data_IF_441707311483
#
_entry.id   IF_441707311483
#
_cell.length_a   1.000
_cell.length_b   1.000
_cell.length_c   1.000
_cell.angle_alpha   90.00
_cell.angle_beta   90.00
_cell.angle_gamma   90.00
#
_symmetry.space_group_name_H-M   'P 1'
#
loop_
_entity.id
_entity.type
_entity.pdbx_description
1 polymer ?
#
# COMPACT_ATOMS: atom_id res chain seq x y z
N UNK A 1 -13.52 3.72 5.61
CA UNK A 1 -12.40 3.85 4.32
C UNK A 1 -11.05 3.85 4.21
N UNK A 2 -10.50 3.87 3.28
CA UNK A 2 -8.85 4.18 3.49
C UNK A 2 -8.07 5.87 3.18
N UNK A 3 -8.85 6.77 3.20
CA UNK A 3 -8.68 8.30 3.11
C UNK A 3 -8.17 8.50 4.78
N UNK A 4 -7.39 8.25 5.08
CA UNK A 4 -6.96 8.61 6.27
C UNK A 4 -5.50 8.58 6.24
N UNK A 5 -5.22 9.77 7.60
CA UNK A 5 -3.48 9.80 7.78
C UNK A 5 -3.46 8.89 9.32
N UNK A 6 -2.59 7.91 9.24
CA UNK A 6 -2.49 7.20 10.59
C UNK A 6 -1.03 8.08 10.78
N UNK A 7 -0.98 8.09 12.75
CA UNK A 7 0.16 8.33 13.10
C UNK A 7 0.27 7.32 14.90
N UNK A 8 1.22 7.63 15.28
CA UNK A 8 1.41 6.62 16.33
C UNK A 8 2.17 7.55 17.65
N UNK A 9 2.45 7.34 18.94
CA UNK A 9 2.66 8.25 20.11
C UNK A 9 3.54 6.87 20.89
N UNK A 10 4.65 6.85 21.02
CA UNK A 10 5.73 6.04 21.86
C UNK A 10 5.58 6.92 23.39
N UNK A 11 4.52 6.29 24.64
CA UNK A 11 4.73 6.43 25.82
C UNK A 11 5.07 5.43 26.72
N UNK A 12 5.69 5.98 28.26
CA UNK A 12 6.03 4.98 28.97
C UNK A 12 4.75 4.61 30.21
N UNK A 13 3.59 5.22 29.82
CA UNK A 13 2.35 5.29 30.96
C UNK A 13 1.86 3.95 30.22
N UNK A 14 1.69 3.08 31.10
CA UNK A 14 0.65 1.72 31.44
C UNK A 14 -0.54 2.02 30.61
N UNK A 15 -1.12 1.12 29.55
CA UNK A 15 -3.03 1.62 28.88
C UNK A 15 -3.47 0.12 29.21
N UNK A 16 -4.54 0.25 29.06
CA UNK A 16 -5.60 -1.31 28.08
C UNK A 16 -5.19 -1.11 27.04
N UNK A 17 -4.96 -2.27 26.29
CA UNK A 17 -5.19 -1.85 24.79
C UNK A 17 -6.54 -2.26 24.26
N UNK A 18 -7.07 -1.57 22.97
CA UNK A 18 -7.94 -2.04 22.16
C UNK A 18 -7.86 -3.39 21.83
N UNK A 19 -8.93 -4.36 21.41
CA UNK A 19 -8.78 -5.23 20.50
C UNK A 19 -8.83 -4.94 19.10
N UNK A 20 -8.47 -6.14 18.13
CA UNK A 20 -7.87 -5.91 17.03
C UNK A 20 -9.11 -5.79 16.74
N UNK A 21 -9.37 -4.91 14.92
CA UNK A 21 -10.52 -4.85 14.70
C UNK A 21 -10.51 -6.33 13.58
N UNK A 22 -12.24 -6.49 14.29
CA UNK A 22 -12.82 -7.74 13.66
C UNK A 22 -12.74 -8.54 12.33
N UNK A 23 -12.96 -7.11 11.56
CA UNK A 23 -13.57 -7.63 10.18
C UNK A 23 -12.52 -7.24 8.61
N UNK A 24 -12.55 -8.08 7.66
CA UNK A 24 -11.94 -8.02 6.56
C UNK A 24 -13.44 -7.67 5.63
N UNK A 25 -13.18 -6.63 5.25
CA UNK A 25 -14.35 -6.27 4.22
C UNK A 25 -14.50 -6.22 2.83
N UNK A 26 -13.09 -6.95 2.10
CA UNK A 26 -12.76 -6.95 0.85
C UNK A 26 -13.08 -8.93 0.59
N UNK A 27 -13.83 -9.46 1.39
CA UNK A 27 -14.30 -10.99 0.84
C UNK A 27 -13.80 -11.06 -0.40
N UNK A 28 -14.43 -11.37 -1.47
CA UNK A 28 -13.93 -11.79 -2.44
C UNK A 28 -13.86 -10.73 -3.92
N UNK A 29 -13.45 -9.40 -3.38
CA UNK A 29 -13.58 -8.00 -4.31
C UNK A 29 -12.05 -8.46 -4.72
N UNK A 30 -11.21 -7.85 -5.66
CA UNK A 30 -10.31 -7.80 -6.67
C UNK A 30 -10.01 -6.19 -7.30
N UNK A 31 -10.85 -5.70 -7.13
CA UNK A 31 -11.23 -4.34 -7.75
C UNK A 31 -9.63 -3.77 -7.88
N UNK A 32 -8.99 -3.06 -6.50
CA UNK A 32 -7.63 -2.92 -6.40
C UNK A 32 -6.57 -3.70 -6.96
N UNK A 33 -6.43 -4.93 -7.13
CA UNK A 33 -6.08 -5.73 -7.56
C UNK A 33 -5.71 -5.60 -9.20
N UNK A 34 -6.96 -5.63 -10.12
CA UNK A 34 -7.43 -5.71 -11.29
C UNK A 34 -6.83 -4.66 -11.78
N UNK A 35 -7.00 -3.26 -10.78
CA UNK A 35 -7.18 -1.49 -11.34
C UNK A 35 -5.48 -1.49 -11.67
N UNK A 36 -5.11 -1.85 -10.75
CA UNK A 36 -3.33 -1.74 -10.72
C UNK A 36 -2.44 -1.77 -12.01
N UNK A 37 -1.92 -0.56 -12.43
CA UNK A 37 -1.64 -0.69 -13.60
C UNK A 37 0.20 -1.09 -14.20
N UNK A 38 0.47 -1.26 -12.86
CA UNK A 38 1.86 -1.87 -12.74
C UNK A 38 1.70 -3.69 -12.20
N UNK A 39 0.71 -3.99 -11.75
CA UNK A 39 0.62 -5.55 -11.23
C UNK A 39 1.38 -5.31 -9.79
N UNK A 40 1.47 -3.95 -9.39
CA UNK A 40 2.06 -4.15 -7.93
C UNK A 40 1.81 -4.65 -6.77
N UNK A 41 0.41 -4.84 -6.61
CA UNK A 41 -0.45 -6.08 -5.53
C UNK A 41 -0.44 -7.17 -5.97
N UNK A 42 0.47 -7.85 -6.20
CA UNK A 42 0.50 -9.64 -6.66
C UNK A 42 -0.29 -10.78 -6.00
N UNK A 43 -0.78 -10.22 -4.47
CA UNK A 43 -1.94 -10.86 -3.78
C UNK A 43 -2.50 -10.26 -2.38
N UNK A 44 -3.80 -10.24 -2.01
CA UNK A 44 -4.55 -9.50 -1.13
C UNK A 44 -3.44 -9.53 0.28
N UNK A 45 -3.64 -8.17 0.19
CA UNK A 45 -2.60 -7.55 1.22
C UNK A 45 -0.84 -7.07 1.44
N UNK A 46 -0.88 -7.73 0.00
CA UNK A 46 0.57 -7.94 -0.47
C UNK A 46 1.11 -7.15 -1.50
N UNK A 47 2.04 -6.12 -1.48
CA UNK A 47 2.66 -5.34 -2.70
C UNK A 47 3.92 -5.57 -2.63
N UNK A 48 4.56 -5.75 -4.03
CA UNK A 48 6.08 -5.18 -4.30
C UNK A 48 6.21 -3.84 -4.76
N UNK A 49 7.23 -3.68 -3.91
CA UNK A 49 7.38 -2.52 -4.21
C UNK A 49 8.27 -1.79 -4.73
N UNK A 50 8.75 -2.40 -5.74
CA UNK A 50 9.76 -2.17 -6.80
C UNK A 50 8.67 -2.15 -8.19
N UNK A 51 7.24 -1.94 -8.06
CA UNK A 51 6.66 -1.97 -8.93
C UNK A 51 5.43 -0.96 -8.56
N UNK A 52 5.36 -0.49 -7.65
CA UNK A 52 4.71 0.26 -7.48
C UNK A 52 4.93 2.00 -7.21
N UNK A 53 3.65 2.27 -8.15
CA UNK A 53 3.85 4.09 -8.91
C UNK A 53 4.42 5.18 -7.49
N UNK A 54 3.54 4.77 -6.18
CA UNK A 54 4.13 5.61 -5.32
C UNK A 54 5.63 5.61 -4.57
N UNK A 55 6.10 4.23 -4.55
CA UNK A 55 7.54 3.73 -4.62
C UNK A 55 8.34 4.35 -5.70
N UNK A 56 8.04 3.93 -6.65
CA UNK A 56 8.93 4.48 -8.02
C UNK A 56 9.05 6.05 -8.26
N UNK A 57 8.09 6.93 -7.24
CA UNK A 57 7.79 8.26 -7.71
C UNK A 57 8.27 9.45 -6.58
N UNK A 58 8.11 8.86 -5.36
CA UNK A 58 8.14 9.51 -3.86
C UNK A 58 9.28 8.96 -3.52
N UNK A 59 9.81 7.41 -3.46
CA UNK A 59 10.91 7.13 -2.36
C UNK A 59 11.92 6.47 -2.74
N UNK A 60 11.52 6.05 -4.01
CA UNK A 60 12.95 5.37 -4.83
C UNK A 60 14.03 6.30 -5.36
N UNK A 61 15.23 6.07 -4.75
CA UNK A 61 16.11 6.96 -4.69
C UNK A 61 17.20 7.09 -5.75
N UNK A 62 16.96 5.86 -6.94
CA UNK A 62 17.24 6.06 -8.08
C UNK A 62 17.28 7.17 -9.45
N UNK A 63 18.31 7.48 -9.43
CA UNK A 63 17.92 8.55 -10.85
C UNK A 63 17.23 8.53 -11.83
N UNK A 64 16.53 7.23 -12.38
CA UNK A 64 15.20 6.74 -12.98
C UNK A 64 14.82 5.51 -12.89
N UNK A 65 13.67 5.67 -13.52
CA UNK A 65 12.50 5.00 -13.14
C UNK A 65 12.93 3.76 -14.42
N UNK A 66 13.03 2.37 -14.34
CA UNK A 66 13.11 0.69 -15.52
C UNK A 66 12.00 1.78 -16.51
N UNK A 67 12.62 1.57 -17.67
CA UNK A 67 11.68 1.90 -19.26
C UNK A 67 10.49 1.13 -18.94
N UNK A 68 10.70 -0.13 -18.37
CA UNK A 68 9.14 -1.58 -18.42
C UNK A 68 8.05 -0.61 -18.05
N UNK A 69 8.15 0.67 -17.40
CA UNK A 69 6.80 1.29 -16.33
C UNK A 69 6.81 2.36 -17.39
N UNK A 70 7.10 2.96 -18.47
CA UNK A 70 6.72 3.67 -19.68
C UNK A 70 5.42 3.47 -20.15
N UNK A 71 4.82 4.41 -19.99
CA UNK A 71 3.53 4.53 -20.28
C UNK A 71 2.40 3.80 -19.31
N UNK A 72 2.88 3.30 -18.24
CA UNK A 72 1.92 2.55 -17.01
C UNK A 72 1.15 3.47 -16.30
N UNK A 73 1.82 4.51 -15.88
CA UNK A 73 1.31 5.33 -15.37
C UNK A 73 0.19 6.59 -15.76
N UNK A 74 -0.80 6.16 -15.13
CA UNK A 74 -2.23 6.49 -15.78
C UNK A 74 -2.43 7.97 -16.74
#
# INVERSE_FOLDING_TARGET
GSFVFIGEMVINLELAYDEPYPSNYCGSCTQCIDACPTGAIVKPGTIDSNRCISYLTIENKSDSISSEFSGKFG
#
